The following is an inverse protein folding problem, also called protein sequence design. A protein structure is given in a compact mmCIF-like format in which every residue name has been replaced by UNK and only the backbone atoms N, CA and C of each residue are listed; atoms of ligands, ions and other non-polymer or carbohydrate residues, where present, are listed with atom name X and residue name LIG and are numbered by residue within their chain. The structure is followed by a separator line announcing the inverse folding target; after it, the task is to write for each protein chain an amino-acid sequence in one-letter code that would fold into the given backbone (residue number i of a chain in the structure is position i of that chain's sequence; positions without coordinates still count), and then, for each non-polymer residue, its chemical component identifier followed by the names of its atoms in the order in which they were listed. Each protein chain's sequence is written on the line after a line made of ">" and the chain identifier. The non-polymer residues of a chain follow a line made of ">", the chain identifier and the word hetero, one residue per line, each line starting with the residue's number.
data_IF_937983868550
#
_entry.id   IF_937983868550
#
_cell.length_a   1.000
_cell.length_b   1.000
_cell.length_c   1.000
_cell.angle_alpha   90.00
_cell.angle_beta   90.00
_cell.angle_gamma   90.00
#
_symmetry.space_group_name_H-M   'P 1'
#
loop_
_entity.id
_entity.type
_entity.pdbx_description
1 polymer ?
#
# COMPACT_ATOMS: atom_id res chain seq x y z
N UNK A 1 45.05 45.32 -50.99
CA UNK A 1 44.59 46.32 -51.54
C UNK A 1 42.80 45.80 -51.31
N UNK A 2 42.42 45.38 -50.78
CA UNK A 2 40.13 45.66 -50.85
C UNK A 2 39.81 45.79 -49.58
N UNK A 3 39.02 47.10 -49.34
CA UNK A 3 38.00 48.03 -48.44
C UNK A 3 37.15 46.63 -47.48
N UNK A 4 37.16 46.91 -46.17
CA UNK A 4 36.12 46.21 -45.31
C UNK A 4 34.78 47.60 -45.33
N UNK A 5 33.88 47.42 -45.75
CA UNK A 5 32.55 48.43 -45.54
C UNK A 5 31.83 47.91 -44.64
N UNK A 6 31.90 48.28 -42.79
CA UNK A 6 31.02 47.72 -42.13
C UNK A 6 29.48 48.68 -42.18
N UNK A 7 28.63 47.81 -42.59
CA UNK A 7 27.23 48.41 -42.58
C UNK A 7 26.69 48.30 -40.77
N UNK A 8 26.33 49.60 -40.40
CA UNK A 8 26.24 49.80 -38.94
C UNK A 8 24.58 49.70 -39.32
N UNK A 9 23.91 48.24 -38.68
CA UNK A 9 22.13 48.20 -38.22
C UNK A 9 21.82 49.01 -37.84
N UNK A 10 20.66 49.95 -38.07
CA UNK A 10 19.72 50.93 -37.33
C UNK A 10 18.55 50.19 -37.40
N UNK A 11 18.67 50.38 -35.51
CA UNK A 11 17.83 49.31 -34.59
C UNK A 11 16.44 50.53 -35.13
N UNK A 12 15.11 49.52 -35.06
CA UNK A 12 13.96 49.69 -35.87
C UNK A 12 13.40 51.00 -34.70
N UNK A 13 12.98 51.92 -34.81
CA UNK A 13 12.16 52.81 -33.54
C UNK A 13 10.84 52.59 -33.57
N UNK A 14 10.22 51.49 -34.23
CA UNK A 14 8.99 51.22 -33.96
C UNK A 14 8.66 49.94 -32.55
N UNK A 15 9.93 49.55 -32.48
CA UNK A 15 9.73 48.90 -31.38
C UNK A 15 10.10 49.00 -29.79
N UNK A 16 10.64 50.84 -29.74
CA UNK A 16 10.47 51.26 -28.73
C UNK A 16 9.20 51.78 -28.09
N UNK A 17 8.54 52.30 -29.58
CA UNK A 17 7.04 52.97 -29.57
C UNK A 17 5.79 52.02 -28.94
N UNK A 18 6.63 50.67 -29.46
CA UNK A 18 5.58 49.70 -28.85
C UNK A 18 5.65 48.94 -27.34
N UNK A 19 6.85 49.51 -26.82
CA UNK A 19 7.12 49.08 -25.62
C UNK A 19 6.64 50.35 -24.44
N UNK A 20 6.56 51.77 -24.77
CA UNK A 20 6.37 52.46 -23.66
C UNK A 20 4.89 52.30 -24.05
N UNK A 21 3.95 52.12 -25.58
CA UNK A 21 2.28 52.14 -24.84
C UNK A 21 1.92 50.78 -24.23
N UNK A 22 2.72 49.75 -24.55
CA UNK A 22 2.21 48.54 -23.67
C UNK A 22 2.71 48.73 -21.72
N UNK A 23 3.97 49.27 -21.67
CA UNK A 23 4.03 50.10 -20.28
C UNK A 23 3.11 50.91 -19.51
N UNK A 24 2.64 52.17 -20.74
CA UNK A 24 1.49 53.32 -20.26
C UNK A 24 0.43 52.12 -20.08
N UNK A 25 -0.47 51.11 -20.90
CA UNK A 25 -1.61 50.41 -20.26
C UNK A 25 -1.29 49.35 -19.09
N UNK A 26 -0.33 48.83 -18.79
CA UNK A 26 0.41 48.11 -17.46
C UNK A 26 0.04 49.32 -16.39
N UNK A 27 0.54 50.62 -16.73
CA UNK A 27 0.60 51.45 -15.51
C UNK A 27 -1.04 52.15 -15.56
N UNK A 28 -1.96 52.08 -16.64
CA UNK A 28 -3.35 52.26 -16.45
C UNK A 28 -4.27 51.53 -15.50
N UNK A 29 -3.56 50.36 -16.02
CA UNK A 29 -4.25 49.03 -15.47
C UNK A 29 -4.63 48.74 -13.39
N UNK A 30 -3.03 49.01 -13.29
CA UNK A 30 -2.48 49.38 -12.04
C UNK A 30 -3.06 50.28 -11.45
N UNK A 31 -3.43 51.34 -11.72
CA UNK A 31 -3.87 52.73 -11.59
C UNK A 31 -5.76 52.53 -10.72
N UNK A 32 -6.20 51.76 -11.89
CA UNK A 32 -7.67 51.32 -11.70
C UNK A 32 -8.01 50.88 -10.82
N UNK A 33 -6.76 49.73 -10.53
CA UNK A 33 -7.05 48.32 -9.49
C UNK A 33 -6.75 49.22 -7.82
N UNK A 34 -6.25 49.90 -7.96
CA UNK A 34 -5.74 50.86 -6.79
C UNK A 34 -6.66 51.53 -6.41
N UNK A 35 -7.33 51.94 -7.67
CA UNK A 35 -8.70 53.37 -7.36
C UNK A 35 -9.87 52.25 -6.81
N UNK A 36 -10.13 51.30 -7.24
CA UNK A 36 -11.29 50.40 -7.26
C UNK A 36 -10.80 49.77 -5.40
N UNK A 37 -9.99 49.36 -5.03
CA UNK A 37 -8.80 48.83 -3.72
C UNK A 37 -9.21 50.00 -2.61
N UNK A 38 -8.99 51.19 -2.93
CA UNK A 38 -9.12 52.37 -1.96
C UNK A 38 -10.04 53.82 -2.18
N UNK A 39 -10.92 53.10 -2.99
CA UNK A 39 -11.94 54.59 -3.06
C UNK A 39 -12.99 54.43 -1.69
N UNK A 40 -12.87 55.65 -1.35
CA UNK A 40 -13.87 56.35 0.27
C UNK A 40 -15.14 55.68 -0.06
N UNK A 41 -15.94 54.84 0.28
CA UNK A 41 -17.13 54.15 0.80
C UNK A 41 -17.89 55.66 1.23
N UNK A 42 -18.69 56.42 0.42
CA UNK A 42 -19.53 57.59 1.27
C UNK A 42 -20.61 56.71 2.15
N UNK A 43 -20.78 56.80 3.49
CA UNK A 43 -21.41 56.58 4.30
C UNK A 43 -22.91 57.35 3.76
N UNK A 44 -23.96 57.31 3.34
CA UNK A 44 -25.46 57.87 3.46
C UNK A 44 -26.14 57.28 4.51
N UNK A 45 -26.09 58.53 5.18
CA UNK A 45 -26.98 58.66 6.62
C UNK A 45 -28.84 57.91 5.84
N UNK A 46 -29.12 57.16 6.09
CA UNK A 46 -30.73 56.59 6.42
C UNK A 46 -31.22 56.52 7.53
N UNK A 47 -31.87 57.42 8.37
CA UNK A 47 -32.62 57.37 9.64
C UNK A 47 -33.97 56.79 9.45
N UNK A 48 -34.07 55.48 10.14
CA UNK A 48 -35.26 54.49 9.64
C UNK A 48 -35.09 53.42 10.57
N UNK A 49 -35.53 53.11 12.03
CA UNK A 49 -35.73 52.31 12.83
C UNK A 49 -36.62 51.11 12.06
N UNK A 50 -36.52 49.99 11.54
CA UNK A 50 -37.49 48.87 11.73
C UNK A 50 -37.85 47.67 12.49
N UNK A 51 -38.75 47.19 13.50
CA UNK A 51 -38.59 46.13 14.14
C UNK A 51 -37.49 45.12 14.21
N UNK A 52 -36.61 44.64 14.69
CA UNK A 52 -36.13 43.75 14.90
C UNK A 52 -36.61 42.37 14.68
N UNK A 53 -37.00 41.64 13.42
CA UNK A 53 -37.38 40.53 13.11
C UNK A 53 -35.77 39.60 13.42
N UNK A 54 -35.58 38.78 14.28
CA UNK A 54 -34.06 37.90 14.43
C UNK A 54 -35.05 36.69 13.42
N UNK A 55 -34.09 37.24 12.05
CA UNK A 55 -33.44 36.04 11.47
C UNK A 55 -32.64 35.19 11.91
N UNK A 56 -33.10 33.72 12.29
CA UNK A 56 -32.43 32.85 12.84
C UNK A 56 -31.38 32.67 11.74
N UNK A 57 -29.89 33.06 12.46
CA UNK A 57 -28.95 32.50 10.88
C UNK A 57 -29.33 31.02 10.73
N UNK A 58 -29.11 30.20 9.90
CA UNK A 58 -29.02 28.80 9.62
C UNK A 58 -27.55 28.46 10.03
N UNK A 59 -27.91 27.75 11.11
CA UNK A 59 -27.06 26.81 11.80
C UNK A 59 -26.19 25.78 10.81
N UNK A 60 -24.69 25.94 10.65
CA UNK A 60 -24.07 25.58 9.37
C UNK A 60 -24.23 23.81 9.48
N UNK A 61 -24.63 23.35 8.39
CA UNK A 61 -25.12 21.98 8.30
C UNK A 61 -23.59 21.40 8.51
N UNK A 62 -23.22 20.35 9.81
CA UNK A 62 -21.63 19.76 9.70
C UNK A 62 -21.86 19.19 8.08
N UNK A 63 -20.16 19.70 7.87
CA UNK A 63 -19.78 19.49 6.59
C UNK A 63 -19.24 17.69 6.70
N UNK A 64 -19.53 16.85 5.77
CA UNK A 64 -19.66 15.33 5.73
C UNK A 64 -17.80 15.49 6.41
N UNK A 65 -17.27 14.59 7.48
CA UNK A 65 -16.09 14.73 7.69
C UNK A 65 -15.59 13.50 6.78
N UNK A 66 -14.53 14.14 5.64
CA UNK A 66 -14.31 13.06 4.52
C UNK A 66 -12.57 12.32 5.56
N UNK A 67 -12.36 11.18 5.61
CA UNK A 67 -11.17 10.92 6.17
C UNK A 67 -10.42 9.89 5.16
N UNK A 68 -9.44 10.13 4.70
CA UNK A 68 -8.32 9.52 3.61
C UNK A 68 -7.09 9.01 4.14
N UNK A 69 -7.05 7.67 3.87
CA UNK A 69 -5.90 7.25 4.06
C UNK A 69 -5.28 6.59 2.86
N UNK A 70 -3.81 6.75 3.10
CA UNK A 70 -2.59 6.21 2.28
C UNK A 70 -1.65 5.21 2.47
N UNK A 71 -2.22 3.63 1.39
CA UNK A 71 -1.26 2.87 1.91
C UNK A 71 -0.63 2.15 0.81
N UNK A 72 0.24 1.66 1.37
CA UNK A 72 1.52 0.94 0.58
C UNK A 72 1.58 -0.49 0.81
N UNK A 73 1.41 -1.40 -0.27
CA UNK A 73 1.58 -2.74 -0.67
C UNK A 73 2.52 -2.86 -1.03
N UNK A 74 4.12 -4.11 -0.57
CA UNK A 74 5.31 -4.64 -0.95
C UNK A 74 4.66 -6.01 -1.28
N UNK A 75 6.21 -6.64 -1.98
CA UNK A 75 5.82 -8.03 -2.44
C UNK A 75 6.44 -8.42 -1.00
N UNK A 76 7.40 -9.67 -2.37
CA UNK A 76 7.59 -10.98 -1.66
C UNK A 76 9.07 -10.78 -0.39
N UNK A 77 8.69 -10.65 0.70
CA UNK A 77 10.09 -10.51 1.69
C UNK A 77 10.49 -11.90 1.86
N UNK A 78 11.59 -12.23 1.00
CA UNK A 78 12.30 -13.62 1.02
C UNK A 78 14.09 -13.81 1.48
N UNK A 79 13.24 -13.96 2.76
CA UNK A 79 14.92 -13.81 3.43
C UNK A 79 15.66 -15.26 3.48
N UNK A 80 16.53 -15.07 2.46
CA UNK A 80 17.64 -16.49 2.72
C UNK A 80 18.90 -16.05 3.32
N UNK A 81 19.45 -17.17 3.61
CA UNK A 81 21.08 -17.32 4.26
C UNK A 81 21.95 -16.26 4.38
N UNK A 82 22.25 -15.58 2.63
CA UNK A 82 22.41 -14.72 2.57
C UNK A 82 22.52 -13.25 3.19
N UNK A 83 21.38 -12.94 3.44
CA UNK A 83 20.91 -12.15 3.89
C UNK A 83 21.10 -11.85 5.30
N UNK A 84 20.46 -12.99 6.02
CA UNK A 84 20.70 -13.28 7.74
C UNK A 84 21.36 -13.58 8.29
N UNK A 85 22.82 -14.42 7.43
CA UNK A 85 24.51 -13.96 8.00
C UNK A 85 24.97 -12.90 7.65
N UNK A 86 24.28 -11.73 6.57
CA UNK A 86 24.93 -10.58 6.79
C UNK A 86 24.73 -9.49 7.92
N UNK A 87 23.68 -10.21 8.09
CA UNK A 87 22.43 -9.14 9.74
C UNK A 87 23.31 -9.64 10.70
N UNK A 88 23.64 -11.12 10.72
CA UNK A 88 24.46 -11.54 11.98
C UNK A 88 25.79 -10.98 11.92
N UNK A 89 26.37 -10.82 11.14
CA UNK A 89 27.95 -10.06 11.02
C UNK A 89 27.75 -8.51 11.13
N UNK A 90 27.14 -8.09 10.75
CA UNK A 90 26.70 -6.35 10.93
C UNK A 90 26.26 -6.44 12.25
N UNK A 91 25.76 -7.17 13.13
CA UNK A 91 25.31 -7.57 14.43
C UNK A 91 26.66 -7.54 15.65
N UNK A 92 28.01 -7.79 14.95
CA UNK A 92 28.64 -8.38 15.66
C UNK A 92 28.81 -10.16 16.01
N UNK A 93 28.12 -10.65 15.25
CA UNK A 93 28.02 -11.97 15.26
C UNK A 93 26.86 -12.43 16.57
N UNK A 94 26.32 -11.58 16.83
CA UNK A 94 25.50 -11.75 18.63
C UNK A 94 24.12 -10.82 18.24
N UNK A 95 23.19 -11.83 17.56
CA UNK A 95 22.00 -11.09 17.19
C UNK A 95 21.97 -10.64 15.44
N UNK A 96 20.85 -10.35 14.92
CA UNK A 96 21.01 -9.64 13.45
C UNK A 96 20.74 -8.30 14.13
N UNK A 97 20.88 -7.64 12.45
CA UNK A 97 21.35 -6.04 11.93
C UNK A 97 20.50 -6.04 10.75
N UNK A 98 19.28 -5.80 10.49
CA UNK A 98 18.89 -5.79 9.14
C UNK A 98 18.62 -4.79 8.86
N UNK A 99 19.14 -3.10 8.83
CA UNK A 99 18.80 -2.09 8.85
C UNK A 99 19.81 -2.00 7.60
N UNK A 100 20.28 -2.29 7.28
CA UNK A 100 21.50 -2.16 5.51
C UNK A 100 20.56 -2.76 4.42
N UNK A 101 19.59 -3.62 4.86
CA UNK A 101 18.60 -4.65 3.67
C UNK A 101 17.46 -3.19 3.41
N UNK A 102 17.40 -2.68 4.15
CA UNK A 102 16.17 -1.55 4.14
C UNK A 102 16.37 -0.46 4.06
N UNK A 103 17.48 0.36 4.41
CA UNK A 103 18.35 1.76 4.42
C UNK A 103 17.32 2.95 4.01
N UNK A 104 17.35 2.25 2.38
CA UNK A 104 16.81 3.12 1.19
C UNK A 104 15.56 2.86 1.06
N UNK A 105 14.72 2.01 1.67
CA UNK A 105 13.02 2.34 1.13
C UNK A 105 12.54 2.49 2.32
N UNK A 106 12.97 2.44 3.52
CA UNK A 106 12.51 2.65 4.97
C UNK A 106 11.65 4.50 5.00
N UNK A 107 11.94 4.95 4.69
CA UNK A 107 11.91 6.55 4.89
C UNK A 107 10.55 6.30 3.91
N UNK A 108 10.53 6.24 2.44
CA UNK A 108 9.20 5.84 1.55
C UNK A 108 7.93 5.86 2.77
N UNK A 109 8.06 4.50 3.85
CA UNK A 109 7.19 4.15 4.34
C UNK A 109 6.49 5.14 5.51
N UNK A 110 7.65 6.50 5.61
CA UNK A 110 6.93 6.88 6.73
C UNK A 110 5.90 7.74 6.17
N UNK A 111 5.67 7.86 4.90
CA UNK A 111 4.49 8.76 3.91
C UNK A 111 3.18 8.17 3.73
N UNK A 112 2.87 6.60 4.74
CA UNK A 112 1.85 6.48 4.69
C UNK A 112 1.37 5.98 5.99
N UNK A 113 -0.24 6.05 5.90
CA UNK A 113 -0.69 5.35 7.61
C UNK A 113 -0.74 4.14 7.81
N UNK A 114 -0.35 3.34 6.39
CA UNK A 114 -0.81 2.02 6.49
C UNK A 114 0.20 1.16 5.63
N UNK A 115 1.27 0.16 6.26
CA UNK A 115 2.26 -0.51 5.11
C UNK A 115 2.17 -1.84 5.21
N UNK A 116 1.73 -2.23 3.91
CA UNK A 116 1.51 -4.00 3.95
C UNK A 116 2.79 -4.86 3.15
N UNK A 117 3.01 -5.76 3.77
CA UNK A 117 3.76 -6.67 3.33
C UNK A 117 3.49 -8.07 3.42
N UNK A 118 3.89 -8.97 2.34
CA UNK A 118 4.27 -10.44 2.00
C UNK A 118 5.46 -10.90 2.72
N UNK A 119 5.30 -11.53 4.26
CA UNK A 119 6.61 -12.28 5.03
C UNK A 119 6.48 -13.89 4.14
N UNK A 120 7.11 -13.73 3.58
CA UNK A 120 7.24 -15.22 2.53
C UNK A 120 8.09 -16.51 3.56
N UNK A 121 8.48 -15.56 4.59
CA UNK A 121 9.56 -16.75 5.13
C UNK A 121 9.01 -16.84 7.00
N UNK A 122 8.83 -18.11 7.57
CA UNK A 122 8.30 -18.05 8.73
C UNK A 122 9.38 -17.04 9.72
N UNK A 123 9.03 -16.60 10.59
CA UNK A 123 9.60 -15.59 11.49
C UNK A 123 9.54 -15.74 12.73
N UNK A 124 10.33 -16.51 13.35
CA UNK A 124 10.54 -17.18 14.79
C UNK A 124 11.86 -17.24 15.62
N UNK A 125 12.39 -17.25 16.60
CA UNK A 125 13.61 -18.13 17.16
C UNK A 125 13.21 -19.18 17.81
N UNK A 126 11.65 -19.94 17.96
CA UNK A 126 12.00 -20.90 18.27
C UNK A 126 12.84 -22.34 17.38
N UNK A 127 13.14 -21.85 16.16
CA UNK A 127 13.82 -22.46 15.16
C UNK A 127 14.92 -21.88 14.77
N UNK A 128 16.05 -22.80 14.69
CA UNK A 128 16.98 -22.04 14.04
C UNK A 128 17.21 -21.58 12.75
N UNK A 129 17.68 -20.09 12.27
CA UNK A 129 17.43 -20.28 11.25
C UNK A 129 18.00 -20.89 9.92
N UNK A 130 17.07 -20.73 8.96
CA UNK A 130 17.35 -21.40 7.61
C UNK A 130 17.08 -21.44 6.47
N UNK A 131 17.17 -21.07 5.20
CA UNK A 131 17.50 -21.01 3.90
C UNK A 131 16.48 -22.24 3.01
N UNK A 132 16.75 -21.62 2.11
CA UNK A 132 16.14 -22.79 0.87
C UNK A 132 16.20 -23.74 0.89
N UNK A 133 15.65 -24.82 0.52
CA UNK A 133 14.28 -24.75 0.08
C UNK A 133 13.26 -24.67 1.71
N UNK A 134 13.63 -24.89 2.48
CA UNK A 134 12.97 -24.84 3.99
C UNK A 134 13.36 -23.86 4.78
N UNK A 135 12.42 -22.72 4.81
CA UNK A 135 12.86 -21.17 5.29
C UNK A 135 12.37 -20.88 7.25
N UNK A 136 13.10 -20.46 7.53
CA UNK A 136 12.61 -19.43 8.94
C UNK A 136 14.02 -18.74 8.92
N UNK A 137 13.44 -17.65 9.19
CA UNK A 137 14.23 -16.09 9.32
C UNK A 137 14.08 -15.47 10.83
N UNK A 138 15.24 -15.31 11.44
CA UNK A 138 15.18 -14.60 12.76
C UNK A 138 14.50 -13.18 13.30
N UNK A 139 13.67 -13.41 14.89
CA UNK A 139 12.50 -12.41 15.27
C UNK A 139 13.21 -11.34 14.91
N UNK A 140 14.60 -10.74 14.84
CA UNK A 140 14.84 -9.52 14.87
C UNK A 140 14.23 -9.28 13.67
N UNK A 141 14.02 -9.96 12.57
CA UNK A 141 13.57 -9.73 10.92
C UNK A 141 12.36 -8.76 11.45
N UNK A 142 11.26 -9.59 12.16
CA UNK A 142 9.75 -9.04 12.39
C UNK A 142 10.03 -7.68 13.18
N UNK A 143 10.64 -7.80 14.11
CA UNK A 143 11.12 -6.02 14.76
C UNK A 143 11.41 -5.16 13.72
N UNK A 144 12.21 -5.53 13.08
CA UNK A 144 12.87 -4.53 11.85
C UNK A 144 11.67 -3.99 10.84
N UNK A 145 11.04 -4.79 10.46
CA UNK A 145 9.99 -4.95 9.87
C UNK A 145 8.64 -3.64 10.86
N UNK A 146 8.48 -3.84 12.13
CA UNK A 146 7.50 -2.84 12.72
C UNK A 146 8.61 -1.41 12.84
N UNK A 147 9.70 -1.70 12.69
CA UNK A 147 10.38 -0.19 12.99
C UNK A 147 10.39 0.21 12.00
N UNK A 148 10.40 -0.07 10.56
CA UNK A 148 10.13 0.60 9.38
C UNK A 148 9.00 0.95 8.99
N UNK A 149 7.86 0.47 10.11
CA UNK A 149 6.42 1.13 9.56
C UNK A 149 5.71 0.28 8.84
N UNK A 150 5.94 -1.16 8.84
CA UNK A 150 5.35 -2.22 8.38
C UNK A 150 4.21 -2.60 9.63
N UNK A 151 2.89 -2.64 9.02
CA UNK A 151 1.79 -2.79 10.00
C UNK A 151 0.35 -3.91 9.77
N UNK A 152 0.94 -4.87 8.66
CA UNK A 152 0.27 -5.52 7.96
C UNK A 152 0.47 -6.49 7.58
N UNK A 153 0.95 -7.68 8.18
CA UNK A 153 1.40 -8.57 7.80
C UNK A 153 1.12 -10.10 7.12
N UNK A 154 1.34 -10.12 5.71
CA UNK A 154 0.38 -11.62 5.25
C UNK A 154 1.55 -12.23 5.44
N UNK A 155 1.04 -13.69 5.22
CA UNK A 155 2.00 -14.85 5.85
C UNK A 155 1.56 -16.47 5.20
N UNK A 156 0.41 -16.05 4.12
CA UNK A 156 -0.41 -17.21 3.53
C UNK A 156 0.70 -17.18 2.50
N UNK A 157 1.50 -18.26 2.40
CA UNK A 157 2.57 -18.49 1.08
C UNK A 157 3.03 -19.88 0.94
N UNK A 158 3.62 -19.72 0.24
CA UNK A 158 4.18 -21.40 -0.48
C UNK A 158 5.11 -22.13 0.93
N UNK A 159 5.59 -20.83 1.21
CA UNK A 159 6.73 -21.40 2.51
C UNK A 159 6.38 -21.35 3.67
N UNK A 160 4.52 -21.37 4.38
CA UNK A 160 4.14 -21.25 5.19
C UNK A 160 4.19 -22.86 6.19
N UNK A 161 4.57 -24.11 5.27
CA UNK A 161 4.67 -25.33 5.97
C UNK A 161 6.41 -25.68 6.13
N UNK A 162 6.92 -24.74 6.42
CA UNK A 162 8.85 -24.91 6.28
C UNK A 162 9.34 -25.44 7.13
N UNK A 163 8.21 -25.59 8.24
CA UNK A 163 8.39 -26.14 10.05
C UNK A 163 7.00 -26.58 10.53
N UNK A 164 6.31 -27.54 9.74
CA UNK A 164 5.27 -27.50 9.65
C UNK A 164 3.79 -26.68 10.73
N UNK A 165 2.92 -27.50 10.85
CA UNK A 165 2.27 -26.57 12.10
C UNK A 165 2.76 -25.66 13.42
N UNK A 166 4.07 -26.67 13.43
CA UNK A 166 4.47 -25.78 15.05
C UNK A 166 5.21 -24.44 14.73
N UNK A 167 5.93 -24.67 12.93
CA UNK A 167 5.94 -23.47 12.70
C UNK A 167 5.31 -22.33 12.33
N UNK A 168 4.49 -22.98 11.86
CA UNK A 168 2.80 -21.85 11.52
C UNK A 168 2.69 -21.37 13.17
N UNK A 169 2.54 -21.99 14.33
CA UNK A 169 2.35 -21.58 15.89
C UNK A 169 3.53 -20.71 16.08
N UNK A 170 4.85 -20.94 16.15
CA UNK A 170 6.03 -20.39 16.73
C UNK A 170 5.80 -19.03 15.83
N UNK A 171 5.36 -18.65 14.64
CA UNK A 171 5.44 -17.54 13.77
C UNK A 171 4.35 -16.42 14.58
N UNK A 172 3.22 -16.99 14.69
CA UNK A 172 2.02 -16.56 14.83
C UNK A 172 2.15 -16.22 16.79
N UNK A 173 2.98 -17.00 17.74
CA UNK A 173 3.51 -16.55 18.76
C UNK A 173 4.25 -15.15 18.86
N UNK A 174 4.79 -15.35 18.17
CA UNK A 174 5.99 -14.25 17.67
C UNK A 174 5.32 -12.67 17.49
N UNK A 175 4.18 -12.87 16.40
CA UNK A 175 3.28 -11.86 15.88
C UNK A 175 2.57 -11.36 17.11
N UNK A 176 2.25 -12.64 17.51
CA UNK A 176 1.00 -11.81 19.02
C UNK A 176 1.84 -11.13 19.73
N UNK A 177 2.78 -11.29 20.24
CA UNK A 177 4.21 -10.36 21.09
C UNK A 177 4.51 -9.04 20.58
N UNK A 178 4.13 -9.03 19.05
CA UNK A 178 4.57 -7.34 19.10
C UNK A 178 2.97 -6.63 19.33
N UNK A 179 3.45 -5.02 18.93
CA UNK A 179 2.59 -4.11 19.74
C UNK A 179 1.04 -4.58 18.86
N UNK A 180 0.40 -4.09 19.34
CA UNK A 180 -1.38 -4.36 19.10
C UNK A 180 -1.81 -3.85 17.78
N UNK A 181 -1.16 -2.66 16.98
CA UNK A 181 -1.35 -2.27 15.69
C UNK A 181 -0.56 -2.89 15.01
N UNK A 182 0.02 -3.82 15.21
CA UNK A 182 0.55 -4.79 13.90
C UNK A 182 -0.60 -5.70 13.36
N UNK A 183 -1.48 -6.06 12.83
CA UNK A 183 -2.07 -6.75 11.99
C UNK A 183 -1.48 -7.74 11.16
N UNK A 184 -1.88 -9.32 11.53
CA UNK A 184 -1.39 -10.46 10.84
C UNK A 184 -2.29 -11.13 10.25
N UNK A 185 -2.24 -11.61 9.00
CA UNK A 185 -3.45 -12.41 8.08
C UNK A 185 -2.61 -13.64 7.46
N UNK A 186 -3.70 -15.14 6.89
CA UNK A 186 -3.41 -15.70 6.45
C UNK A 186 -2.72 -17.10 7.76
N UNK A 187 -2.18 -16.78 8.39
CA UNK A 187 -2.04 -18.32 9.31
C UNK A 187 -3.02 -18.31 10.43
N UNK A 188 -3.72 -19.00 10.54
CA UNK A 188 -5.01 -19.56 11.11
C UNK A 188 -4.34 -20.55 12.27
N UNK A 189 -5.31 -20.92 13.56
CA UNK A 189 -5.09 -21.72 14.94
C UNK A 189 -6.05 -22.93 14.38
N UNK A 190 -6.82 -23.17 12.96
CA UNK A 190 -7.50 -23.94 12.90
C UNK A 190 -8.94 -23.29 12.17
N UNK A 191 -9.25 -24.54 11.32
CA UNK A 191 -10.61 -24.16 10.77
C UNK A 191 -11.49 -22.94 11.63
N UNK A 192 -11.69 -23.74 12.71
CA UNK A 192 -12.57 -22.71 13.77
C UNK A 192 -12.15 -21.35 13.89
N UNK A 193 -10.85 -21.03 13.86
CA UNK A 193 -10.40 -19.93 13.52
C UNK A 193 -10.82 -18.96 12.27
N UNK A 194 -11.33 -19.74 11.58
CA UNK A 194 -11.50 -19.03 9.99
C UNK A 194 -12.47 -18.32 10.07
N UNK A 195 -13.76 -17.64 11.00
CA UNK A 195 -14.55 -16.74 11.26
C UNK A 195 -14.08 -15.77 12.03
N UNK A 196 -12.72 -15.72 12.38
CA UNK A 196 -12.01 -14.51 12.85
C UNK A 196 -11.19 -13.61 11.73
N UNK A 197 -11.81 -12.31 11.56
CA UNK A 197 -11.77 -11.58 10.56
C UNK A 197 -10.58 -10.22 10.79
N UNK A 198 -9.05 -10.47 10.74
CA UNK A 198 -8.39 -9.89 10.83
C UNK A 198 -8.68 -8.22 10.19
N UNK A 199 -9.19 -7.03 11.41
CA UNK A 199 -9.49 -5.95 10.89
C UNK A 199 -8.55 -5.20 11.33
N UNK A 200 -7.30 -4.07 10.92
CA UNK A 200 -7.01 -2.97 11.25
C UNK A 200 -8.27 -1.83 11.24
N UNK A 201 -8.54 -0.83 12.14
CA UNK A 201 -9.03 0.23 12.16
C UNK A 201 -8.09 1.68 12.75
N UNK A 202 -8.16 2.28 11.68
CA UNK A 202 -7.32 3.50 11.68
C UNK A 202 -8.51 4.75 11.33
N UNK A 203 -7.82 5.67 11.81
CA UNK A 203 -9.20 6.70 12.19
C UNK A 203 -11.04 6.80 11.56
N UNK A 204 -10.84 6.29 11.97
CA UNK A 204 -12.55 5.05 12.08
C UNK A 204 -12.67 4.91 10.59
N UNK A 205 -11.97 4.21 9.93
CA UNK A 205 -11.83 3.23 9.14
C UNK A 205 -11.63 1.91 8.77
N UNK A 206 -12.30 0.97 8.64
CA UNK A 206 -12.30 -0.15 9.46
C UNK A 206 -11.56 -1.30 7.97
N UNK A 207 -10.95 -1.99 7.84
CA UNK A 207 -9.91 -2.42 6.96
C UNK A 207 -9.71 -3.83 7.15
N UNK A 208 -10.97 -5.21 6.68
CA UNK A 208 -10.27 -6.04 6.90
C UNK A 208 -9.03 -6.71 5.95
N UNK A 209 -8.13 -7.52 6.52
CA UNK A 209 -7.03 -8.36 5.88
C UNK A 209 -7.29 -9.38 5.53
N UNK A 210 -7.20 -9.74 4.47
CA UNK A 210 -7.41 -11.71 4.21
C UNK A 210 -6.03 -11.53 3.49
N UNK A 211 -5.29 -12.99 3.50
CA UNK A 211 -4.53 -13.89 2.59
C UNK A 211 -4.72 -15.40 2.67
N UNK A 212 -4.31 -15.63 1.28
CA UNK A 212 -4.94 -16.98 0.69
C UNK A 212 -3.36 -17.35 0.06
N UNK A 213 -3.00 -19.00 -0.19
CA UNK A 213 -1.95 -19.53 -1.50
C UNK A 213 -2.36 -20.54 -1.92
N UNK A 214 -1.84 -20.35 -2.84
CA UNK A 214 -2.34 -21.61 -4.02
C UNK A 214 -1.53 -22.75 -3.67
N UNK A 215 -0.54 -22.76 -3.03
CA UNK A 215 0.18 -23.94 -2.64
C UNK A 215 1.31 -23.86 -1.12
N UNK A 216 1.33 -24.86 -1.38
CA UNK A 216 2.91 -25.01 -0.03
C UNK A 216 3.97 -25.89 -0.37
N UNK A 217 4.49 -25.95 -1.40
CA UNK A 217 5.80 -26.62 -2.21
C UNK A 217 5.20 -27.92 -2.54
N UNK A 218 3.98 -28.52 -1.94
CA UNK A 218 3.72 -30.08 -1.94
C UNK A 218 4.24 -30.23 -0.46
N UNK A 219 4.48 -29.55 0.42
CA UNK A 219 3.87 -29.76 2.34
C UNK A 219 2.76 -29.87 2.77
N UNK A 220 1.77 -30.94 2.30
CA UNK A 220 0.34 -31.03 2.72
C UNK A 220 0.00 -30.19 4.30
N UNK A 221 -1.18 -29.48 4.32
CA UNK A 221 -1.41 -29.29 5.35
C UNK A 221 -1.46 -31.19 6.78
N UNK A 222 -0.55 -30.93 7.30
CA UNK A 222 -0.68 -32.05 8.51
C UNK A 222 -2.28 -32.63 8.85
N UNK A 223 -2.91 -33.97 9.21
CA UNK A 223 -4.01 -33.93 9.37
C UNK A 223 -4.48 -33.73 10.58
N UNK A 224 -5.00 -32.95 10.99
CA UNK A 224 -5.76 -32.30 12.08
C UNK A 224 -4.34 -31.06 12.79
N UNK A 225 -3.98 -30.71 12.16
CA UNK A 225 -3.24 -29.60 12.35
C UNK A 225 -3.67 -28.74 12.92
N UNK A 226 -3.64 -28.06 14.48
CA UNK A 226 -4.16 -27.02 15.44
C UNK A 226 -3.72 -25.29 14.59
N UNK A 227 -2.69 -25.70 13.33
CA UNK A 227 -1.92 -23.94 12.68
C UNK A 227 -2.44 -24.79 11.47
N UNK A 228 -3.41 -23.75 10.49
CA UNK A 228 -3.14 -23.94 9.17
C UNK A 228 -3.15 -22.79 8.28
N UNK A 229 -3.70 -22.84 7.30
CA UNK A 229 -3.71 -21.61 5.87
C UNK A 229 -4.74 -22.07 5.70
N UNK A 230 -5.10 -21.23 4.38
CA UNK A 230 -6.54 -21.22 3.30
C UNK A 230 -5.38 -21.67 1.65
N UNK A 231 -6.29 -22.67 1.49
CA UNK A 231 -5.94 -22.77 -0.09
C UNK A 231 -6.63 -21.90 -0.86
N UNK A 232 -6.54 -21.42 -2.47
CA UNK A 232 -7.24 -20.68 -3.40
C UNK A 232 -7.85 -21.81 -3.67
N UNK A 233 -8.08 -23.15 -3.41
CA UNK A 233 -8.59 -24.42 -4.12
C UNK A 233 -9.81 -24.39 -3.05
N UNK A 234 -10.10 -23.61 -1.89
CA UNK A 234 -11.26 -23.72 -0.68
C UNK A 234 -11.92 -22.49 -1.03
N UNK A 235 -12.45 -22.59 -2.11
CA UNK A 235 -13.38 -21.12 -2.55
C UNK A 235 -14.12 -20.98 -1.80
N UNK A 236 -15.51 -21.94 -1.69
CA UNK A 236 -15.96 -21.77 -0.12
C UNK A 236 -15.85 -20.85 0.96
N UNK A 237 -14.98 -21.60 1.29
CA UNK A 237 -14.14 -20.70 2.57
C UNK A 237 -13.87 -19.45 2.57
N UNK A 238 -12.84 -19.27 1.03
CA UNK A 238 -12.59 -17.89 0.65
C UNK A 238 -14.09 -16.73 0.87
N UNK A 239 -14.71 -17.24 -0.19
CA UNK A 239 -16.37 -16.52 -0.33
C UNK A 239 -16.44 -16.16 1.18
N UNK A 240 -16.82 -17.40 2.19
CA UNK A 240 -17.54 -17.06 3.03
C UNK A 240 -16.83 -15.88 4.01
N UNK A 241 -15.50 -15.93 4.06
CA UNK A 241 -14.60 -14.89 4.51
C UNK A 241 -14.60 -13.30 4.30
N UNK A 242 -14.66 -13.63 2.74
CA UNK A 242 -14.73 -12.27 2.14
C UNK A 242 -16.44 -11.63 2.36
N UNK A 243 -17.44 -12.62 2.41
CA UNK A 243 -18.92 -11.79 2.39
C UNK A 243 -18.92 -11.77 4.29
N UNK A 244 -18.33 -12.58 4.89
CA UNK A 244 -17.80 -12.17 6.31
C UNK A 244 -17.33 -10.76 6.97
N UNK A 245 -15.83 -10.62 6.07
CA UNK A 245 -15.41 -9.30 5.92
C UNK A 245 -16.28 -8.08 6.26
N UNK A 246 -16.85 -8.12 4.49
CA UNK A 246 -17.74 -7.03 4.22
C UNK A 246 -18.92 -6.38 4.85
N UNK A 247 -19.35 -7.62 5.78
CA UNK A 247 -19.77 -7.08 6.91
C UNK A 247 -19.44 -6.33 8.19
N UNK A 248 -18.57 -6.44 8.29
CA UNK A 248 -17.26 -5.90 9.81
C UNK A 248 -16.60 -5.09 9.21
N UNK A 249 -16.28 -4.56 8.17
CA UNK A 249 -15.45 -3.53 7.51
C UNK A 249 -15.71 -2.60 6.08
N UNK A 250 -15.32 -1.84 6.30
CA UNK A 250 -15.77 -0.58 5.37
C UNK A 250 -14.79 -1.19 4.12
N UNK A 251 -13.75 -1.56 4.11
CA UNK A 251 -12.90 -1.66 3.00
C UNK A 251 -12.28 -3.48 3.16
N UNK A 252 -12.25 -4.05 2.46
CA UNK A 252 -12.07 -6.00 2.30
C UNK A 252 -10.91 -6.00 1.44
N UNK A 253 -9.67 -5.96 1.87
CA UNK A 253 -8.81 -6.39 0.83
C UNK A 253 -7.56 -7.97 1.24
N UNK A 254 -7.64 -7.74 0.27
CA UNK A 254 -7.47 -9.90 -0.35
C UNK A 254 -5.86 -10.06 -0.92
N UNK A 255 -4.63 -10.44 0.09
CA UNK A 255 -3.51 -10.69 -0.18
C UNK A 255 -3.67 -12.30 -1.02
N UNK A 256 -2.57 -12.21 -1.96
CA UNK A 256 -3.07 -14.11 -2.83
C UNK A 256 -1.80 -14.02 -2.99
N UNK A 257 -1.39 -15.13 -2.59
CA UNK A 257 -0.14 -15.92 -3.08
C UNK A 257 -0.16 -16.93 -3.68
N UNK A 258 0.24 -16.86 -5.31
CA UNK A 258 -0.45 -17.75 -6.51
C UNK A 258 0.41 -17.45 -7.67
N UNK A 259 0.31 -18.37 -8.73
CA UNK A 259 0.60 -18.45 -10.05
C UNK A 259 1.79 -19.22 -10.68
N UNK A 260 2.30 -18.58 -11.37
CA UNK A 260 4.02 -19.24 -11.79
C UNK A 260 4.94 -18.24 -11.64
N UNK A 261 6.18 -19.36 -11.03
CA UNK A 261 7.32 -18.44 -10.67
C UNK A 261 8.21 -18.27 -11.79
N UNK A 262 8.49 -16.85 -11.84
CA UNK A 262 9.08 -16.27 -12.65
C UNK A 262 8.14 -16.08 -14.13
N UNK A 263 7.20 -16.03 -14.05
CA UNK A 263 6.54 -15.60 -15.51
C UNK A 263 6.07 -14.28 -15.31
N UNK A 264 5.72 -13.16 -16.03
CA UNK A 264 5.12 -12.21 -15.99
C UNK A 264 3.63 -12.30 -16.56
N UNK A 265 3.25 -13.47 -17.01
CA UNK A 265 1.88 -13.76 -17.77
C UNK A 265 1.10 -14.29 -16.72
N UNK A 266 0.01 -13.31 -16.54
CA UNK A 266 -0.97 -13.59 -15.59
C UNK A 266 -1.95 -15.11 -16.27
N UNK A 267 -1.90 -16.19 -15.09
CA UNK A 267 -2.67 -17.08 -16.07
C UNK A 267 -4.04 -17.17 -15.86
N UNK A 268 -4.82 -18.39 -16.28
CA UNK A 268 -6.22 -18.38 -16.53
C UNK A 268 -7.08 -18.55 -14.81
N UNK A 269 -6.22 -18.94 -13.81
CA UNK A 269 -6.79 -19.21 -12.56
C UNK A 269 -6.64 -18.13 -11.91
N UNK A 270 -5.43 -17.47 -12.06
CA UNK A 270 -4.88 -16.32 -11.19
C UNK A 270 -6.37 -15.24 -11.43
N UNK A 271 -6.55 -15.04 -13.19
CA UNK A 271 -7.82 -14.41 -13.69
C UNK A 271 -9.38 -14.89 -13.42
N UNK A 272 -9.61 -15.87 -13.11
CA UNK A 272 -10.89 -16.33 -12.76
C UNK A 272 -11.17 -16.13 -11.14
N UNK A 273 -10.04 -16.84 -10.20
CA UNK A 273 -10.20 -16.73 -8.83
C UNK A 273 -10.20 -14.59 -8.55
N UNK A 274 -8.95 -13.92 -8.99
CA UNK A 274 -9.41 -12.48 -8.68
C UNK A 274 -11.13 -12.10 -9.18
N UNK A 275 -11.53 -12.79 -10.28
CA UNK A 275 -12.86 -11.66 -10.49
C UNK A 275 -13.59 -12.86 -9.81
N UNK A 276 -13.75 -13.80 -8.96
CA UNK A 276 -14.70 -14.21 -8.04
C UNK A 276 -14.67 -13.59 -6.56
N UNK A 277 -13.07 -13.42 -6.39
CA UNK A 277 -13.23 -12.45 -5.30
C UNK A 277 -13.57 -10.91 -5.20
N UNK A 278 -13.58 -10.13 -6.68
CA UNK A 278 -14.20 -9.15 -6.84
C UNK A 278 -15.49 -9.60 -6.59
N UNK A 279 -16.32 -10.22 -7.30
CA UNK A 279 -17.59 -10.74 -7.04
C UNK A 279 -18.26 -11.12 -5.65
N UNK A 280 -17.36 -11.52 -5.15
CA UNK A 280 -17.73 -11.66 -2.85
C UNK A 280 -17.55 -10.65 -2.57
N UNK A 281 -16.41 -9.57 -2.86
CA UNK A 281 -17.01 -8.29 -2.25
C UNK A 281 -15.49 -7.86 -1.90
N UNK A 282 -14.78 -8.28 -2.23
CA UNK A 282 -13.34 -7.67 -1.97
C UNK A 282 -13.05 -6.52 -2.90
N UNK A 283 -12.16 -5.42 -2.45
CA UNK A 283 -11.97 -3.97 -3.00
C UNK A 283 -10.88 -3.43 -3.60
N UNK A 284 -10.05 -4.68 -3.22
CA UNK A 284 -8.76 -4.96 -3.52
C UNK A 284 -8.07 -6.46 -3.45
N UNK A 285 -7.08 -6.69 -4.32
CA UNK A 285 -6.21 -7.92 -4.84
C UNK A 285 -5.24 -7.64 -4.64
N UNK A 286 -4.29 -8.18 -3.70
CA UNK A 286 -2.59 -8.03 -4.38
C UNK A 286 -1.75 -9.04 -4.18
N UNK A 287 -1.84 -9.38 -4.79
CA UNK A 287 -1.00 -11.00 -5.55
C UNK A 287 0.09 -10.54 -5.10
N UNK A 288 1.00 -11.90 -4.95
CA UNK A 288 2.43 -12.33 -4.64
C UNK A 288 3.10 -13.85 -5.25
N UNK A 289 3.96 -13.89 -4.95
CA UNK A 289 4.30 -15.74 -5.59
C UNK A 289 5.41 -15.30 -6.68
N UNK A 290 4.85 -15.17 -8.02
CA UNK A 290 6.18 -14.94 -9.06
C UNK A 290 7.12 -14.68 -8.90
N UNK A 291 7.62 -13.62 -8.52
CA UNK A 291 8.99 -13.40 -7.99
C UNK A 291 9.48 -12.37 -8.77
N UNK A 292 8.30 -12.38 -9.54
CA UNK A 292 8.03 -11.19 -11.48
C UNK A 292 7.03 -10.21 -10.75
N UNK A 293 7.09 -9.05 -11.30
CA UNK A 293 5.70 -7.77 -11.49
C UNK A 293 5.17 -8.74 -12.31
N UNK A 294 3.79 -8.88 -12.26
CA UNK A 294 2.60 -8.86 -13.25
C UNK A 294 1.73 -7.32 -13.51
N UNK A 295 0.68 -7.93 -14.10
CA UNK A 295 0.01 -7.15 -14.86
C UNK A 295 -0.75 -6.50 -13.17
N UNK A 296 -1.36 -4.76 -13.39
CA UNK A 296 -2.18 -4.70 -12.43
C UNK A 296 -3.36 -3.97 -13.52
N UNK A 297 -4.60 -4.53 -12.92
CA UNK A 297 -5.99 -4.02 -14.05
C UNK A 297 -6.70 -4.15 -12.72
N UNK A 298 -7.78 -3.33 -13.24
CA UNK A 298 -9.18 -2.78 -12.58
C UNK A 298 -10.34 -4.12 -13.07
N UNK A 299 -11.33 -4.72 -12.22
CA UNK A 299 -12.21 -5.68 -12.57
C UNK A 299 -13.27 -5.07 -12.03
N UNK A 300 -14.35 -5.30 -13.26
CA UNK A 300 -15.66 -4.79 -12.64
C UNK A 300 -16.39 -6.09 -12.16
N UNK A 301 -16.80 -5.75 -10.89
CA UNK A 301 -17.72 -6.51 -9.97
C UNK A 301 -19.00 -7.27 -10.53
N UNK A 302 -19.58 -7.92 -9.96
CA UNK A 302 -20.95 -7.91 -10.81
C UNK A 302 -22.06 -7.18 -9.75
N UNK A 303 -21.91 -6.47 -8.74
CA UNK A 303 -22.48 -5.60 -8.24
C UNK A 303 -22.12 -3.95 -8.68
N UNK A 304 -21.32 -4.09 -9.47
CA UNK A 304 -20.65 -2.94 -10.38
C UNK A 304 -19.66 -1.80 -9.79
N UNK A 305 -18.90 -2.27 -8.64
CA UNK A 305 -17.32 -2.00 -7.96
C UNK A 305 -16.22 -2.15 -8.96
N UNK A 306 -15.55 -0.96 -8.82
CA UNK A 306 -14.17 -1.60 -9.29
C UNK A 306 -13.24 -1.46 -8.58
N UNK A 307 -12.42 -3.16 -9.06
CA UNK A 307 -11.70 -3.69 -8.08
C UNK A 307 -10.34 -3.59 -8.32
N UNK A 308 -9.74 -2.49 -8.17
CA UNK A 308 -7.99 -2.86 -8.53
C UNK A 308 -7.46 -4.40 -8.00
N UNK A 309 -6.61 -4.94 -9.17
CA UNK A 309 -5.87 -5.98 -8.83
C UNK A 309 -4.64 -5.61 -9.59
N UNK A 310 -3.24 -6.00 -8.11
CA UNK A 310 -1.99 -6.33 -9.02
C UNK A 310 -1.65 -7.72 -8.68
N UNK A 311 -1.18 -8.56 -9.68
CA UNK A 311 -1.43 -10.02 -10.05
C UNK A 311 -0.04 -10.25 -9.21
N UNK A 312 1.09 -9.63 -9.38
CA UNK A 312 2.19 -9.92 -8.79
C UNK A 312 2.93 -8.52 -8.90
N UNK A 313 3.25 -8.32 -7.15
CA UNK A 313 4.50 -7.08 -6.96
C UNK A 313 5.85 -7.56 -6.98
N UNK A 314 6.40 -8.86 -7.40
CA UNK A 314 7.18 -9.06 -7.56
C UNK A 314 8.28 -8.93 -6.01
N UNK A 315 9.46 -9.33 -6.34
CA UNK A 315 10.30 -9.37 -4.94
C UNK A 315 10.13 -8.00 -3.82
N UNK A 316 10.17 -8.18 -2.64
CA UNK A 316 10.67 -6.90 -1.84
C UNK A 316 12.42 -7.14 -1.23
N UNK A 317 12.61 -8.03 -1.21
CA UNK A 317 13.91 -8.33 -0.66
C UNK A 317 14.49 -9.82 -1.15
N UNK A 318 14.87 -10.49 -1.78
CA UNK A 318 15.22 -11.90 -2.02
C UNK A 318 17.21 -11.55 -2.45
N UNK A 319 17.67 -12.83 -2.73
CA UNK A 319 18.98 -13.27 -3.22
C UNK A 319 19.17 -14.01 -4.47
N UNK A 320 17.68 -14.03 -5.44
CA UNK A 320 17.37 -14.59 -6.44
C UNK A 320 18.03 -13.63 -7.49
N UNK A 321 18.73 -13.93 -8.28
CA UNK A 321 19.44 -13.45 -9.49
C UNK A 321 19.48 -12.77 -10.59
N UNK A 322 18.54 -13.61 -11.01
CA UNK A 322 17.63 -13.22 -12.25
C UNK A 322 17.46 -12.00 -12.36
N UNK A 323 17.11 -10.94 -13.69
CA UNK A 323 17.22 -9.43 -13.33
C UNK A 323 15.98 -9.38 -13.38
N UNK A 324 14.76 -9.98 -13.83
CA UNK A 324 13.12 -9.90 -13.55
C UNK A 324 12.93 -10.08 -12.12
N UNK A 325 14.07 -10.88 -10.88
CA UNK A 325 13.74 -11.04 -9.97
C UNK A 325 14.02 -9.98 -9.11
N UNK A 326 15.08 -9.36 -9.81
CA UNK A 326 15.89 -7.78 -9.22
C UNK A 326 14.61 -6.62 -9.06
N UNK A 327 13.08 -6.54 -9.83
CA UNK A 327 12.64 -6.05 -9.99
C UNK A 327 11.58 -6.08 -9.43
N UNK A 328 10.93 -5.24 -8.21
CA UNK A 328 9.67 -5.55 -7.56
C UNK A 328 9.25 -3.77 -7.22
N UNK A 329 8.04 -3.83 -7.44
CA UNK A 329 7.14 -2.36 -7.17
C UNK A 329 6.62 -2.61 -5.63
N UNK A 330 6.32 -0.90 -5.41
CA UNK A 330 5.38 -0.56 -4.13
C UNK A 330 3.83 -0.13 -4.74
N UNK A 331 3.01 -0.92 -4.31
CA UNK A 331 1.60 -0.42 -4.64
C UNK A 331 1.59 0.47 -3.73
N UNK A 332 0.53 1.50 -3.88
CA UNK A 332 -0.02 2.70 -3.24
C UNK A 332 -1.39 3.08 -3.70
N UNK A 333 -2.05 2.74 -2.55
CA UNK A 333 -3.55 3.67 -3.31
C UNK A 333 -4.10 3.86 -1.66
N UNK A 334 -4.92 5.11 -1.96
CA UNK A 334 -5.82 5.94 -1.10
C UNK A 334 -7.13 5.48 -0.62
N UNK A 335 -7.61 5.05 0.51
CA UNK A 335 -8.75 4.96 0.70
C UNK A 335 -9.44 6.34 1.33
N UNK A 336 -10.96 6.32 0.70
CA UNK A 336 -11.71 7.40 1.33
C UNK A 336 -12.94 6.86 1.50
N UNK A 337 -13.30 7.45 3.00
CA UNK A 337 -14.86 7.21 4.01
C UNK A 337 -15.21 8.57 3.53
N UNK A 338 -16.17 8.83 3.08
CA UNK A 338 -17.04 10.11 3.38
C UNK A 338 -18.38 9.75 3.93
#
# INVERSE_FOLDING_TARGET
>A
MTSRNSKKRRKPRAAVVVLWLLCAVCAGALAALCWHMFAPQTLAESTALPASTVSAQPTPQPQPQVTQLRVSATGDNLIHDGLYLQAQKRAGGSGYDFTALYEHVAPFYQGFDINWINQETLVTDEFPPSSYPMFCTPAALGQHMYDIGMRVVAMSNNHAYDKGAEGIAATRRFWASMPDDVVTTGLWEGEADYARIPIQEQDGVKIAWLAYTESTNGLPTPQGAEANIIYTSQEDVIQHQIELARQQADVVAVGVHWGTENSHVVNDAQRALAQKMADWGADIIIGTHPHVVQAIETLASADGRQVPVAYSLGNFVSTQVQADNLIGIILTFDITKT
#
